data_IF_352119371053
#
_entry.id   IF_352119371053
#
_cell.length_a   1.000
_cell.length_b   1.000
_cell.length_c   1.000
_cell.angle_alpha   90.00
_cell.angle_beta   90.00
_cell.angle_gamma   90.00
#
_symmetry.space_group_name_H-M   'P 1'
#
loop_
_entity.id
_entity.type
_entity.pdbx_description
1 polymer ?
#
# COMPACT_ATOMS: atom_id res chain seq x y z
N UNK A 1 -29.98 39.89 38.08
CA UNK A 1 -29.65 40.29 36.59
C UNK A 1 -28.99 41.77 36.79
N UNK A 2 -27.64 41.97 36.38
CA UNK A 2 -27.14 43.27 35.89
C UNK A 2 -27.08 43.47 34.62
N UNK A 3 -27.73 44.46 34.42
CA UNK A 3 -28.07 45.59 33.22
C UNK A 3 -26.80 46.33 33.06
N UNK A 4 -25.74 46.04 31.93
CA UNK A 4 -24.24 46.58 31.91
C UNK A 4 -24.97 47.60 30.57
N UNK A 5 -24.67 49.50 31.57
CA UNK A 5 -24.96 50.32 30.32
C UNK A 5 -24.33 50.54 29.21
N UNK A 6 -24.01 50.78 27.85
CA UNK A 6 -23.27 50.99 26.82
C UNK A 6 -22.78 51.90 26.92
N UNK A 7 -22.38 52.88 27.97
CA UNK A 7 -21.76 53.92 27.82
C UNK A 7 -20.35 54.27 28.78
N UNK A 8 -19.12 54.17 27.70
CA UNK A 8 -17.65 54.30 28.30
C UNK A 8 -17.28 55.42 28.67
N UNK A 9 -16.66 56.10 29.31
CA UNK A 9 -15.67 57.63 29.94
C UNK A 9 -14.89 57.71 28.57
N UNK A 10 -14.98 59.07 28.22
CA UNK A 10 -13.64 59.74 27.32
C UNK A 10 -12.45 59.18 27.06
N UNK A 11 -11.75 58.47 26.35
CA UNK A 11 -10.62 58.30 26.34
C UNK A 11 -10.14 56.67 26.71
N UNK A 12 -10.80 55.97 26.36
CA UNK A 12 -11.02 54.44 26.15
C UNK A 12 -11.70 53.93 25.44
N UNK A 13 -11.43 53.15 24.37
CA UNK A 13 -11.50 52.00 23.61
C UNK A 13 -13.15 51.26 23.74
N UNK A 14 -14.19 51.66 23.67
CA UNK A 14 -14.83 50.19 24.22
C UNK A 14 -15.00 49.15 23.29
N UNK A 15 -14.42 48.07 23.74
CA UNK A 15 -14.68 47.05 23.17
C UNK A 15 -16.43 46.76 22.82
N UNK A 16 -16.38 47.12 22.26
CA UNK A 16 -18.28 46.79 21.87
C UNK A 16 -17.76 45.72 20.80
N UNK A 17 -19.11 44.54 20.83
CA UNK A 17 -18.71 43.45 20.30
C UNK A 17 -18.63 43.21 18.92
N UNK A 18 -19.34 44.29 17.77
CA UNK A 18 -18.95 44.57 16.68
C UNK A 18 -17.66 44.82 16.36
N UNK A 19 -16.86 45.58 17.45
CA UNK A 19 -15.46 45.99 16.96
C UNK A 19 -14.69 45.20 17.19
N UNK A 20 -14.77 43.98 18.36
CA UNK A 20 -13.99 42.91 18.37
C UNK A 20 -14.09 41.98 17.31
N UNK A 21 -15.05 41.94 16.82
CA UNK A 21 -15.52 41.05 16.18
C UNK A 21 -14.91 41.41 14.30
N UNK A 22 -14.45 42.88 13.96
CA UNK A 22 -13.94 43.16 13.13
C UNK A 22 -12.44 43.22 13.09
N UNK A 23 -12.03 43.58 14.23
CA UNK A 23 -10.37 43.13 14.58
C UNK A 23 -9.99 41.93 14.54
N UNK A 24 -10.91 40.66 14.98
CA UNK A 24 -10.40 39.44 14.47
C UNK A 24 -10.64 38.93 13.46
N UNK A 25 -11.36 39.36 12.74
CA UNK A 25 -11.48 39.17 11.16
C UNK A 25 -10.12 39.82 10.12
N UNK A 26 -10.13 41.42 10.71
CA UNK A 26 -8.88 41.60 10.20
C UNK A 26 -7.20 40.82 10.58
N UNK A 27 -6.98 40.02 11.93
CA UNK A 27 -6.27 39.58 11.82
C UNK A 27 -6.18 38.59 11.10
N UNK A 28 -6.87 37.38 11.07
CA UNK A 28 -7.50 36.34 10.25
C UNK A 28 -6.74 36.60 8.57
N UNK A 29 -7.24 38.06 8.14
CA UNK A 29 -7.32 38.14 6.60
C UNK A 29 -5.49 38.72 6.69
N UNK A 30 -4.83 39.44 7.65
CA UNK A 30 -3.51 39.40 7.62
C UNK A 30 -2.81 38.07 7.86
N UNK A 31 -3.37 37.33 8.87
CA UNK A 31 -2.36 35.75 8.61
C UNK A 31 -2.23 35.21 7.42
N UNK A 32 -3.64 35.30 6.74
CA UNK A 32 -3.96 34.48 5.52
C UNK A 32 -3.01 35.00 4.37
N UNK A 33 -2.62 36.39 4.45
CA UNK A 33 -2.05 36.76 3.55
C UNK A 33 -0.58 36.69 3.47
N UNK A 34 -0.19 37.20 4.50
CA UNK A 34 1.15 36.65 5.06
C UNK A 34 1.86 35.23 4.71
N UNK A 35 0.54 33.94 5.28
CA UNK A 35 1.00 32.73 4.93
C UNK A 35 0.97 32.69 2.62
N UNK A 36 0.32 33.57 2.03
CA UNK A 36 0.54 33.77 0.43
C UNK A 36 1.76 33.92 0.10
N UNK A 37 2.36 34.83 0.55
CA UNK A 37 3.32 35.55 0.44
C UNK A 37 4.83 35.10 0.73
N UNK A 38 4.68 34.01 1.73
CA UNK A 38 6.34 32.87 1.71
C UNK A 38 5.99 31.50 0.95
N UNK A 39 4.76 31.67 -0.03
CA UNK A 39 4.89 30.65 -0.53
C UNK A 39 5.42 31.02 -2.23
N UNK A 40 5.84 32.59 -2.28
CA UNK A 40 6.35 32.66 -3.37
C UNK A 40 7.40 32.36 -3.91
N UNK A 41 8.29 32.22 -2.97
CA UNK A 41 9.68 31.94 -3.36
C UNK A 41 10.33 30.34 -3.54
N UNK A 42 9.53 29.52 -4.72
CA UNK A 42 10.34 28.77 -5.19
C UNK A 42 9.86 28.76 -7.12
N UNK A 43 10.69 29.74 -7.39
CA UNK A 43 11.16 30.29 -8.63
C UNK A 43 12.07 29.08 -9.33
N UNK A 44 11.93 28.45 -9.78
CA UNK A 44 12.89 27.14 -10.22
C UNK A 44 13.83 27.80 -11.57
N UNK A 45 14.84 28.17 -11.36
CA UNK A 45 15.91 28.36 -12.31
C UNK A 45 16.21 27.10 -13.36
N UNK A 46 16.07 27.20 -14.71
CA UNK A 46 16.16 25.77 -15.50
C UNK A 46 17.70 26.48 -16.30
N UNK A 47 18.80 26.19 -15.48
CA UNK A 47 20.00 25.64 -15.57
C UNK A 47 20.48 24.35 -16.88
N UNK A 48 20.26 24.93 -18.11
CA UNK A 48 20.82 23.79 -19.30
C UNK A 48 22.51 23.60 -18.78
N UNK A 49 22.06 22.56 -18.69
CA UNK A 49 24.24 21.95 -18.55
C UNK A 49 23.99 21.18 -19.61
N UNK A 50 24.88 20.92 -20.66
CA UNK A 50 25.66 20.37 -21.89
C UNK A 50 25.98 19.23 -20.94
N UNK A 51 26.25 18.02 -22.44
CA UNK A 51 26.24 16.71 -22.44
C UNK A 51 27.70 16.47 -21.60
N UNK A 52 27.74 15.61 -20.79
CA UNK A 52 28.58 15.34 -20.07
C UNK A 52 28.67 13.60 -20.45
N UNK A 53 29.47 12.50 -20.56
CA UNK A 53 29.44 11.15 -21.15
C UNK A 53 28.91 10.46 -19.83
N UNK A 54 28.38 9.39 -20.20
CA UNK A 54 27.40 7.75 -20.12
C UNK A 54 28.68 7.52 -18.49
N UNK A 55 27.63 7.92 -17.64
CA UNK A 55 27.73 6.91 -16.43
C UNK A 55 26.48 6.50 -16.18
N UNK A 56 26.44 5.18 -16.41
CA UNK A 56 25.08 4.12 -16.37
C UNK A 56 24.03 4.27 -15.37
N UNK A 57 23.41 5.13 -15.00
CA UNK A 57 22.55 5.24 -13.94
C UNK A 57 21.32 4.50 -14.48
N UNK A 58 21.21 2.98 -13.18
CA UNK A 58 20.50 2.56 -12.87
C UNK A 58 19.21 3.53 -12.84
N UNK A 59 18.17 3.60 -13.24
CA UNK A 59 17.06 4.22 -12.90
C UNK A 59 16.28 3.64 -12.19
N UNK A 60 16.76 4.03 -10.53
CA UNK A 60 15.83 3.96 -9.83
C UNK A 60 14.74 5.05 -9.98
N UNK A 61 13.70 4.14 -10.59
CA UNK A 61 12.63 4.49 -10.90
C UNK A 61 11.71 4.86 -9.50
N UNK A 62 12.42 6.82 -8.69
CA UNK A 62 11.79 6.47 -7.26
C UNK A 62 10.68 7.22 -7.88
N UNK A 63 9.36 6.38 -8.21
CA UNK A 63 8.46 6.78 -8.53
C UNK A 63 7.21 5.93 -7.93
N UNK A 64 6.06 6.69 -8.24
CA UNK A 64 5.10 5.63 -7.65
C UNK A 64 4.49 5.06 -9.20
N UNK A 65 4.56 3.81 -9.33
CA UNK A 65 4.99 2.93 -10.29
C UNK A 65 3.27 3.03 -10.92
N UNK A 66 2.15 2.92 -9.95
CA UNK A 66 1.03 2.54 -9.96
C UNK A 66 0.13 3.45 -11.04
N UNK A 67 0.92 4.67 -11.67
CA UNK A 67 0.49 5.49 -12.62
C UNK A 67 1.60 5.24 -13.96
N UNK A 68 2.39 4.88 -13.65
CA UNK A 68 3.76 4.70 -14.55
C UNK A 68 3.47 3.27 -15.73
N UNK A 69 2.92 2.38 -14.95
CA UNK A 69 2.70 1.44 -15.55
C UNK A 69 1.03 0.24 -15.64
N UNK A 70 0.62 0.70 -16.40
CA UNK A 70 -0.11 -0.85 -15.64
C UNK A 70 -0.15 -1.78 -14.69
N UNK A 71 -0.75 -2.71 -13.61
CA UNK A 71 -0.10 -3.28 -12.96
C UNK A 71 -0.42 -4.93 -13.86
N UNK A 72 0.70 -5.70 -14.60
CA UNK A 72 0.23 -7.04 -15.59
C UNK A 72 -0.35 -7.68 -14.20
N UNK A 73 -1.70 -8.22 -14.74
CA UNK A 73 -2.06 -9.39 -13.98
C UNK A 73 -1.86 -10.77 -14.13
N UNK A 74 -0.61 -10.75 -13.87
CA UNK A 74 0.27 -12.68 -14.00
C UNK A 74 0.73 -12.06 -13.29
N UNK A 75 0.84 -13.76 -12.93
CA UNK A 75 1.21 -14.21 -12.03
C UNK A 75 2.84 -14.59 -12.09
N UNK A 76 3.93 -14.14 -11.19
CA UNK A 76 5.50 -14.68 -11.43
C UNK A 76 5.67 -15.70 -11.29
N UNK A 77 6.25 -16.05 -12.39
CA UNK A 77 6.75 -17.87 -12.35
C UNK A 77 7.92 -18.06 -11.31
N UNK A 78 8.66 -16.87 -11.26
CA UNK A 78 10.11 -16.73 -10.17
C UNK A 78 9.85 -15.59 -8.87
N UNK A 79 8.95 -15.99 -7.88
CA UNK A 79 8.51 -15.32 -7.20
C UNK A 79 9.93 -15.11 -5.87
N UNK A 80 10.30 -14.14 -5.58
CA UNK A 80 11.28 -13.91 -4.61
C UNK A 80 11.07 -14.48 -3.26
N UNK A 81 12.33 -14.76 -2.45
CA UNK A 81 11.75 -15.26 -0.94
C UNK A 81 11.55 -14.10 -0.42
N UNK A 82 10.53 -14.09 0.86
CA UNK A 82 10.33 -13.37 1.61
C UNK A 82 11.48 -13.36 2.73
N UNK A 83 12.49 -12.24 2.19
CA UNK A 83 13.39 -11.84 2.75
C UNK A 83 13.30 -11.00 4.49
N UNK A 84 12.45 -11.16 4.94
CA UNK A 84 11.74 -10.26 5.99
C UNK A 84 11.88 -11.17 6.83
N UNK A 85 11.56 -11.84 6.87
CA UNK A 85 11.75 -12.90 7.99
C UNK A 85 13.07 -13.13 8.57
N UNK A 86 14.11 -12.54 7.43
CA UNK A 86 15.69 -13.37 8.09
C UNK A 86 15.73 -11.84 8.81
N UNK A 87 15.41 -10.63 8.38
CA UNK A 87 15.72 -9.00 8.44
C UNK A 87 15.37 -8.64 9.26
N UNK A 88 14.21 -9.19 10.13
CA UNK A 88 13.70 -8.64 11.66
C UNK A 88 13.95 -9.57 12.60
N UNK A 89 14.52 -10.81 12.03
CA UNK A 89 15.21 -11.38 13.40
C UNK A 89 16.25 -10.73 14.14
N UNK A 90 16.74 -10.30 15.16
CA UNK A 90 17.55 -9.82 15.78
C UNK A 90 18.40 -10.88 16.47
N UNK A 91 18.38 -12.15 16.23
CA UNK A 91 19.18 -13.11 16.18
C UNK A 91 20.08 -13.32 14.93
N UNK A 92 19.98 -12.71 13.62
CA UNK A 92 21.06 -12.75 12.43
C UNK A 92 22.31 -12.17 12.76
N UNK A 93 22.19 -11.12 13.72
CA UNK A 93 23.40 -11.25 13.84
C UNK A 93 24.44 -11.62 14.99
N UNK A 94 23.51 -12.73 15.77
CA UNK A 94 24.16 -13.45 17.03
C UNK A 94 23.69 -14.98 17.41
N UNK A 95 24.67 -15.78 16.66
CA UNK A 95 24.06 -16.95 16.70
C UNK A 95 23.93 -17.45 18.00
N UNK A 96 22.62 -17.65 18.34
CA UNK A 96 21.99 -18.82 19.00
C UNK A 96 20.53 -19.47 18.60
N UNK A 97 20.52 -20.82 17.70
CA UNK A 97 19.08 -21.46 18.02
C UNK A 97 18.91 -20.86 16.25
N UNK A 98 18.80 -21.78 15.74
CA UNK A 98 18.26 -21.23 14.60
C UNK A 98 16.70 -22.16 14.00
N UNK A 99 15.73 -21.12 13.92
CA UNK A 99 14.59 -21.01 13.63
C UNK A 99 14.76 -21.37 11.80
N UNK A 100 15.49 -22.07 11.66
CA UNK A 100 15.46 -22.62 10.09
C UNK A 100 14.20 -23.04 9.82
N UNK A 101 13.43 -22.62 8.95
CA UNK A 101 12.70 -23.28 8.07
C UNK A 101 13.16 -24.80 7.57
N UNK A 102 13.07 -25.77 7.64
CA UNK A 102 13.65 -26.61 7.75
C UNK A 102 13.25 -26.89 6.05
N UNK A 103 12.21 -26.50 5.64
CA UNK A 103 11.81 -26.65 3.96
C UNK A 103 12.05 -25.77 2.97
N UNK A 104 12.91 -24.35 3.78
CA UNK A 104 12.83 -23.29 3.22
C UNK A 104 12.80 -22.08 3.21
N UNK A 105 13.04 -20.57 2.68
CA UNK A 105 12.20 -19.91 3.02
C UNK A 105 11.14 -19.74 2.31
N UNK A 106 9.88 -19.38 2.97
CA UNK A 106 8.72 -18.79 2.31
C UNK A 106 8.77 -17.80 0.66
N UNK A 107 7.96 -17.25 0.04
CA UNK A 107 7.80 -16.50 -1.00
C UNK A 107 7.75 -15.22 -0.60
N UNK A 108 7.81 -14.29 -1.65
CA UNK A 108 7.00 -13.10 -0.97
C UNK A 108 5.26 -12.88 -1.72
N UNK A 109 4.62 -12.44 -1.24
CA UNK A 109 2.76 -12.74 -1.10
C UNK A 109 2.74 -12.16 -2.74
N UNK A 110 1.93 -12.17 -3.80
CA UNK A 110 1.91 -11.88 -5.32
C UNK A 110 0.42 -12.08 -5.25
N UNK A 111 -0.21 -11.26 -6.58
CA UNK A 111 -1.57 -11.17 -7.01
C UNK A 111 -1.56 -12.46 -7.66
N UNK A 112 -2.64 -13.46 -7.19
CA UNK A 112 -2.94 -14.87 -7.95
C UNK A 112 -4.00 -14.74 -8.92
N UNK A 113 -4.93 -13.60 -8.76
CA UNK A 113 -6.36 -13.64 -9.43
C UNK A 113 -7.05 -12.79 -8.59
N UNK A 114 -8.57 -13.35 -8.80
CA UNK A 114 -9.66 -12.78 -8.55
C UNK A 114 -11.12 -14.14 -7.52
N UNK A 115 -11.68 -13.35 -6.69
CA UNK A 115 -12.59 -14.13 -6.24
C UNK A 115 -14.04 -13.42 -6.44
N UNK A 116 -15.03 -14.62 -6.86
CA UNK A 116 -16.26 -13.86 -7.12
C UNK A 116 -17.31 -14.89 -5.98
N UNK A 117 -17.66 -13.47 -4.78
CA UNK A 117 -18.82 -14.56 -4.21
C UNK A 117 -19.78 -14.43 -4.82
N UNK A 118 -20.62 -15.46 -4.31
CA UNK A 118 -22.23 -15.75 -4.31
C UNK A 118 -23.01 -14.40 -5.11
N UNK A 119 -22.88 -13.23 -3.68
CA UNK A 119 -23.31 -11.69 -3.92
C UNK A 119 -22.90 -11.07 -5.00
N UNK A 120 -21.80 -11.69 -5.70
CA UNK A 120 -21.63 -10.91 -6.89
C UNK A 120 -20.07 -9.94 -6.89
N UNK A 121 -20.19 -9.60 -5.28
CA UNK A 121 -18.76 -9.30 -5.43
C UNK A 121 -17.37 -9.63 -5.48
N UNK A 122 -16.58 -8.80 -6.02
CA UNK A 122 -15.15 -9.75 -6.40
C UNK A 122 -14.40 -9.04 -5.52
N UNK A 123 -13.54 -9.71 -4.93
CA UNK A 123 -12.42 -9.76 -4.05
C UNK A 123 -10.80 -9.97 -4.99
N UNK A 124 -9.86 -9.21 -4.99
CA UNK A 124 -8.52 -9.37 -4.65
C UNK A 124 -7.71 -10.98 -3.94
N UNK A 125 -7.53 -11.68 -5.17
CA UNK A 125 -6.93 -13.20 -4.15
C UNK A 125 -5.20 -12.97 -4.59
N UNK A 126 -4.82 -13.00 -3.14
CA UNK A 126 -3.47 -12.84 -2.71
C UNK A 126 -2.91 -14.36 -2.41
N UNK A 127 -1.92 -14.63 -3.11
CA UNK A 127 -1.25 -16.05 -2.58
C UNK A 127 0.07 -15.47 -2.62
N UNK A 128 1.35 -17.00 -1.89
CA UNK A 128 2.67 -17.07 -1.91
C UNK A 128 2.49 -19.06 -1.95
N UNK A 129 3.84 -19.26 -2.32
CA UNK A 129 4.38 -20.94 -2.04
C UNK A 129 5.23 -20.70 -0.07
N UNK A 130 4.76 -21.73 0.54
CA UNK A 130 4.70 -21.94 2.05
C UNK A 130 6.47 -22.11 2.14
N UNK A 131 6.94 -22.46 1.06
CA UNK A 131 8.53 -22.88 0.73
C UNK A 131 8.79 -22.74 -0.74
N UNK A 132 9.75 -22.57 -1.10
CA UNK A 132 10.52 -22.16 -2.51
C UNK A 132 10.52 -23.87 -2.88
N UNK A 133 10.01 -24.51 -2.31
CA UNK A 133 10.29 -26.64 -2.83
C UNK A 133 8.96 -26.92 -2.54
N UNK A 134 7.51 -26.27 -2.13
CA UNK A 134 6.51 -26.59 -1.50
C UNK A 134 5.36 -26.97 -2.41
N UNK A 135 4.49 -27.81 -2.72
CA UNK A 135 3.36 -27.65 -3.18
C UNK A 135 2.49 -26.89 -2.45
N UNK A 136 2.48 -26.40 -1.48
CA UNK A 136 1.56 -25.76 -0.88
C UNK A 136 1.58 -23.95 -0.61
N UNK A 137 0.44 -23.44 -0.76
CA UNK A 137 0.11 -21.93 -0.86
C UNK A 137 -0.06 -21.76 0.37
N UNK A 138 -0.33 -20.08 0.73
CA UNK A 138 -0.75 -19.65 1.49
C UNK A 138 -1.57 -18.67 1.18
N UNK A 139 -2.90 -18.49 1.11
CA UNK A 139 -3.90 -17.84 0.57
C UNK A 139 -4.66 -16.75 1.24
N UNK A 140 -4.88 -15.39 1.18
CA UNK A 140 -5.69 -14.52 1.58
C UNK A 140 -6.34 -13.49 0.53
N UNK A 141 -7.66 -13.09 0.49
CA UNK A 141 -8.27 -11.70 0.37
C UNK A 141 -7.90 -10.75 0.76
N UNK A 142 -8.46 -9.78 0.29
CA UNK A 142 -8.72 -8.04 0.31
C UNK A 142 -10.44 -7.49 0.66
N UNK A 143 -10.67 -6.82 1.58
CA UNK A 143 -12.33 -6.45 1.26
C UNK A 143 -12.15 -5.61 0.26
N UNK A 144 -12.99 -5.25 0.11
CA UNK A 144 -13.50 -3.90 -1.03
C UNK A 144 -13.52 -2.55 -0.43
N UNK A 145 -13.07 -2.48 0.58
CA UNK A 145 -13.80 -1.28 1.35
C UNK A 145 -12.76 -0.53 1.45
N UNK A 146 -13.20 1.49 1.88
CA UNK A 146 -12.18 2.24 1.83
C UNK A 146 -10.43 1.79 2.74
N UNK A 147 -11.16 1.24 3.76
CA UNK A 147 -9.72 0.55 4.84
C UNK A 147 -9.68 -1.32 4.69
N UNK A 148 -8.65 -1.41 3.67
CA UNK A 148 -8.85 -2.68 3.33
C UNK A 148 -8.24 -3.74 4.21
N UNK A 149 -9.60 -4.64 4.69
CA UNK A 149 -8.37 -5.47 5.49
C UNK A 149 -8.47 -6.90 5.26
N UNK A 150 -7.43 -7.82 5.41
CA UNK A 150 -6.77 -9.11 5.16
C UNK A 150 -7.85 -10.09 5.69
N UNK A 151 -8.32 -10.93 5.02
CA UNK A 151 -8.92 -11.90 5.14
C UNK A 151 -8.67 -13.56 5.10
N UNK A 152 -8.60 -14.71 5.90
CA UNK A 152 -7.89 -15.52 5.94
C UNK A 152 -9.02 -16.71 4.83
N UNK A 153 -8.54 -17.43 4.30
CA UNK A 153 -9.14 -17.91 3.24
C UNK A 153 -9.12 -19.41 3.40
N UNK A 154 -10.27 -20.50 3.34
CA UNK A 154 -10.40 -22.04 3.51
C UNK A 154 -10.30 -22.44 2.27
N UNK A 155 -9.50 -23.73 1.97
CA UNK A 155 -9.99 -24.57 0.95
C UNK A 155 -9.92 -25.83 1.45
N UNK A 156 -11.07 -27.26 0.71
CA UNK A 156 -11.40 -27.90 1.39
C UNK A 156 -11.16 -28.43 3.13
N UNK A 157 -11.68 -27.43 3.77
CA UNK A 157 -11.48 -27.60 5.17
C UNK A 157 -10.04 -27.37 5.78
N UNK A 158 -8.86 -26.68 5.02
CA UNK A 158 -7.96 -26.12 5.81
C UNK A 158 -7.64 -24.91 5.43
N UNK A 159 -7.29 -24.44 6.73
CA UNK A 159 -7.29 -22.57 6.95
C UNK A 159 -6.04 -22.62 5.86
N UNK A 160 -5.93 -21.34 4.87
CA UNK A 160 -4.58 -21.35 3.53
C UNK A 160 -3.91 -20.23 4.51
N UNK A 161 -3.66 -19.58 5.50
CA UNK A 161 -3.11 -19.21 6.09
C UNK A 161 -2.21 -19.47 7.79
N UNK A 162 -2.61 -20.58 7.77
CA UNK A 162 -1.68 -21.71 8.80
C UNK A 162 -0.14 -22.10 8.03
N UNK A 163 0.65 -22.36 8.73
CA UNK A 163 1.68 -23.20 8.27
C UNK A 163 1.78 -23.82 7.68
N UNK A 164 0.95 -25.09 7.10
CA UNK A 164 1.17 -26.10 5.86
C UNK A 164 0.63 -25.06 5.01
N UNK A 165 -0.76 -24.34 5.33
CA UNK A 165 -0.98 -23.74 3.73
C UNK A 165 -2.19 -24.87 3.39
N UNK A 166 -2.48 -24.53 1.93
CA UNK A 166 -3.60 -25.45 1.24
C UNK A 166 -2.79 -25.86 -0.10
N UNK A 167 -3.61 -26.52 -0.30
CA UNK A 167 -3.25 -27.14 -1.80
C UNK A 167 -3.12 -25.60 -3.15
N UNK A 168 -2.49 -25.75 -3.91
CA UNK A 168 -2.41 -25.00 -4.82
C UNK A 168 -3.97 -24.80 -6.15
N UNK A 169 -4.53 -23.33 -6.05
CA UNK A 169 -6.02 -23.39 -6.86
C UNK A 169 -6.00 -23.63 -8.20
N UNK A 170 -6.93 -23.78 -8.45
CA UNK A 170 -7.40 -23.55 -10.00
C UNK A 170 -8.23 -23.20 -10.39
N UNK A 171 -8.46 -22.57 -11.54
CA UNK A 171 -9.67 -21.68 -12.05
C UNK A 171 -11.20 -22.56 -12.19
N UNK A 172 -12.05 -21.71 -11.47
CA UNK A 172 -13.47 -22.06 -11.00
C UNK A 172 -13.02 -22.81 -9.25
N UNK A 173 -11.66 -22.89 -8.56
CA UNK A 173 -11.98 -24.14 -7.29
C UNK A 173 -13.43 -23.14 -6.42
N UNK A 174 -13.62 -23.45 -5.46
CA UNK A 174 -15.36 -22.87 -4.63
C UNK A 174 -13.98 -23.11 -3.39
N UNK A 175 -13.65 -21.48 -2.84
CA UNK A 175 -13.13 -21.43 -1.91
C UNK A 175 -14.13 -20.57 -0.89
N UNK A 176 -13.83 -20.54 0.67
CA UNK A 176 -14.39 -20.05 1.84
C UNK A 176 -14.09 -18.65 2.53
N UNK A 177 -14.53 -17.85 2.49
CA UNK A 177 -13.76 -16.80 2.88
C UNK A 177 -14.11 -16.80 4.47
N UNK A 178 -12.81 -17.12 5.63
CA UNK A 178 -13.12 -17.42 6.99
C UNK A 178 -14.13 -16.17 7.71
N UNK A 179 -13.63 -15.11 7.86
CA UNK A 179 -14.60 -14.23 8.23
C UNK A 179 -16.32 -13.58 8.13
N UNK A 180 -16.13 -14.13 7.15
CA UNK A 180 -18.18 -13.59 6.31
C UNK A 180 -18.92 -15.22 6.33
N UNK A 181 -17.83 -15.99 6.09
CA UNK A 181 -18.61 -17.80 6.10
C UNK A 181 -18.88 -18.10 4.69
N UNK A 182 -18.52 -17.04 3.37
CA UNK A 182 -18.82 -16.68 2.14
C UNK A 182 -18.57 -18.03 1.32
N UNK A 183 -18.78 -18.16 0.43
CA UNK A 183 -17.90 -19.05 -0.74
C UNK A 183 -17.95 -18.23 -1.76
N UNK A 184 -16.73 -18.35 -2.65
CA UNK A 184 -16.68 -17.47 -3.20
C UNK A 184 -15.92 -18.58 -4.67
N UNK A 185 -16.20 -18.17 -5.76
CA UNK A 185 -15.11 -18.99 -6.82
C UNK A 185 -13.70 -18.24 -7.57
N UNK A 186 -12.89 -19.12 -7.33
CA UNK A 186 -11.47 -18.58 -7.88
C UNK A 186 -11.33 -18.48 -9.29
N UNK A 187 -10.38 -16.99 -9.84
CA UNK A 187 -10.81 -16.97 -11.18
C UNK A 187 -9.13 -16.81 -10.96
N UNK A 188 -8.19 -17.61 -11.40
CA UNK A 188 -6.40 -17.41 -11.48
C UNK A 188 -5.69 -16.86 -12.34
N UNK A 189 -4.74 -15.67 -12.25
CA UNK A 189 -3.68 -15.45 -13.59
C UNK A 189 -3.31 -15.66 -14.09
N UNK A 190 -3.24 -16.11 -15.09
CA UNK A 190 -1.80 -16.73 -16.07
C UNK A 190 -0.62 -15.90 -15.67
N UNK A 191 0.19 -17.43 -15.71
CA UNK A 191 1.82 -16.76 -15.30
C UNK A 191 2.49 -15.99 -16.58
N UNK A 192 3.22 -14.85 -16.19
CA UNK A 192 4.10 -14.07 -16.79
C UNK A 192 5.40 -15.41 -17.02
N UNK A 193 5.47 -15.87 -18.09
CA UNK A 193 6.58 -17.21 -18.66
C UNK A 193 7.79 -15.79 -18.94
N UNK A 194 8.82 -16.76 -19.59
CA UNK A 194 10.08 -16.46 -20.00
C UNK A 194 9.50 -15.28 -21.13
N UNK A 195 9.55 -14.46 -21.65
CA UNK A 195 9.28 -13.82 -22.87
C UNK A 195 10.68 -13.38 -23.23
N UNK A 196 10.48 -14.36 -24.90
CA UNK A 196 11.44 -13.65 -25.85
C UNK A 196 12.37 -12.12 -25.37
N UNK A 197 13.03 -11.67 -25.47
CA UNK A 197 14.02 -10.57 -25.73
C UNK A 197 14.99 -10.65 -27.04
N UNK A 198 13.92 -9.99 -27.72
CA UNK A 198 14.98 -9.87 -29.30
C UNK A 198 16.42 -9.14 -29.18
N UNK A 199 16.53 -8.26 -28.37
CA UNK A 199 17.67 -7.40 -28.30
C UNK A 199 18.49 -7.54 -27.08
N UNK A 200 19.21 -8.64 -26.93
CA UNK A 200 20.65 -8.91 -26.54
C UNK A 200 21.84 -8.24 -27.93
N UNK A 201 21.93 -7.18 -27.65
CA UNK A 201 23.12 -6.64 -28.65
C UNK A 201 24.28 -7.16 -27.37
N UNK A 202 25.37 -8.13 -27.95
CA UNK A 202 26.37 -8.50 -27.49
C UNK A 202 27.62 -7.36 -27.59
#
# INVERSE_FOLDING_TARGET
>A
MVRISNKCPPGVLCLTPGLALFGIIGIIIAVSLFMISTQKASREVIEVAGPSPSSQQFIQVSGDDRFSRAPKPERDWLTRPDLSVIANSPTAIMSTIPTIATQGIPETYQSMGVLKTEGGQILPLYGRRTSSRSDRFQYYTRTDSYNPVQLPLEHKRHNCQDDIGCDEIYDGDKMKIGATGESATATIYRFSGPTYVPTVVL
#
